data_IF_300470589669
#
_entry.id   IF_300470589669
#
_cell.length_a   1.000
_cell.length_b   1.000
_cell.length_c   1.000
_cell.angle_alpha   90.00
_cell.angle_beta   90.00
_cell.angle_gamma   90.00
#
_symmetry.space_group_name_H-M   'P 1'
#
loop_
_entity.id
_entity.type
_entity.pdbx_description
1 polymer ?
#
# COMPACT_ATOMS: atom_id res chain seq x y z
N UNK A 1 7.21 14.01 26.19
CA UNK A 1 8.56 13.51 26.01
C UNK A 1 8.52 12.27 26.58
N UNK A 2 8.54 10.91 26.03
CA UNK A 2 9.91 9.61 26.73
C UNK A 2 8.89 8.34 25.95
N UNK A 3 9.00 8.26 24.53
CA UNK A 3 9.30 6.69 24.00
C UNK A 3 9.97 6.42 23.00
N UNK A 4 11.73 6.67 23.33
CA UNK A 4 12.51 6.90 22.24
C UNK A 4 13.33 5.91 22.40
N UNK A 5 13.09 4.66 22.99
CA UNK A 5 14.02 3.35 23.25
C UNK A 5 12.88 2.24 22.71
N UNK A 6 13.66 2.20 21.77
CA UNK A 6 13.01 1.00 20.77
C UNK A 6 13.20 0.88 19.73
N UNK A 7 13.89 1.15 18.74
CA UNK A 7 13.90 0.51 17.08
C UNK A 7 15.49 -0.35 17.17
N UNK A 8 14.92 -1.27 16.59
CA UNK A 8 15.87 -2.16 15.30
C UNK A 8 16.78 -3.16 16.03
N UNK A 9 16.40 -4.23 16.53
CA UNK A 9 17.16 -5.33 16.10
C UNK A 9 17.31 -5.36 14.68
N UNK A 10 18.45 -5.86 14.55
CA UNK A 10 19.31 -6.24 12.91
C UNK A 10 18.45 -6.85 11.94
N UNK A 11 17.30 -7.86 12.57
CA UNK A 11 16.62 -8.94 12.09
C UNK A 11 15.25 -8.10 11.75
N UNK A 12 14.69 -6.55 12.29
CA UNK A 12 13.58 -5.64 11.90
C UNK A 12 14.17 -5.24 10.72
N UNK A 13 15.44 -4.53 10.52
CA UNK A 13 15.91 -3.99 9.27
C UNK A 13 15.64 -4.58 8.02
N UNK A 14 16.14 -5.98 8.67
CA UNK A 14 15.87 -7.03 7.33
C UNK A 14 14.86 -7.50 6.95
N UNK A 15 14.14 -7.65 7.58
CA UNK A 15 13.10 -8.25 7.40
C UNK A 15 11.45 -7.10 7.44
N UNK A 16 11.75 -5.99 7.88
CA UNK A 16 10.85 -4.53 7.68
C UNK A 16 10.24 -4.33 8.97
N UNK A 17 9.19 -3.75 9.46
CA UNK A 17 8.52 -3.95 10.78
C UNK A 17 7.25 -4.82 10.53
N UNK A 18 6.67 -5.35 11.48
CA UNK A 18 5.41 -6.75 11.25
C UNK A 18 4.76 -5.65 12.20
N UNK A 19 3.29 -5.31 11.99
CA UNK A 19 2.40 -4.93 12.22
C UNK A 19 1.28 -6.28 12.62
N UNK A 20 0.82 -6.62 13.83
CA UNK A 20 -0.36 -7.53 14.34
C UNK A 20 -1.80 -7.25 13.64
N UNK A 21 -2.33 -8.38 13.44
CA UNK A 21 -3.70 -8.28 13.08
C UNK A 21 -4.77 -7.48 14.00
N UNK A 22 -4.74 -6.71 13.57
CA UNK A 22 -6.55 -5.98 14.51
C UNK A 22 -7.10 -5.65 13.57
N UNK A 23 -8.77 -6.29 14.14
CA UNK A 23 -9.83 -5.85 13.31
C UNK A 23 -10.29 -4.36 13.76
N UNK A 24 -9.33 -3.18 13.34
CA UNK A 24 -9.97 -1.61 13.13
C UNK A 24 -11.25 -1.24 12.03
N UNK A 25 -12.00 -1.07 12.52
CA UNK A 25 -12.69 -0.38 11.31
C UNK A 25 -12.76 0.20 10.71
N UNK A 26 -11.80 1.34 10.89
CA UNK A 26 -11.29 1.92 10.48
C UNK A 26 -10.51 1.98 9.21
N UNK A 27 -9.65 0.65 9.55
CA UNK A 27 -8.96 -0.03 8.08
C UNK A 27 -9.99 -0.34 6.83
N UNK A 28 -11.05 -0.48 7.13
CA UNK A 28 -12.43 -0.82 6.23
C UNK A 28 -12.08 0.29 5.01
N UNK A 29 -12.19 0.09 3.58
CA UNK A 29 -12.58 0.73 2.57
C UNK A 29 -13.60 1.97 2.82
N UNK A 30 -13.99 3.08 2.92
CA UNK A 30 -14.79 4.38 2.76
C UNK A 30 -15.01 4.79 0.90
N UNK A 31 -16.23 3.81 0.86
CA UNK A 31 -16.49 3.92 -0.33
C UNK A 31 -16.72 5.44 -1.11
N UNK A 32 -17.24 6.50 -0.69
CA UNK A 32 -17.80 7.61 -0.38
C UNK A 32 -16.01 8.22 -1.01
N UNK A 33 -14.77 8.05 0.03
CA UNK A 33 -13.64 8.29 -0.28
C UNK A 33 -12.97 7.60 -1.88
N UNK A 34 -13.18 6.95 -2.18
CA UNK A 34 -12.87 6.15 -3.74
C UNK A 34 -12.07 7.74 -4.13
N UNK A 35 -10.41 7.45 -4.36
CA UNK A 35 -10.16 8.40 -6.09
C UNK A 35 -10.77 8.09 -6.97
N UNK A 36 -10.74 8.67 -8.33
CA UNK A 36 -11.22 8.62 -9.43
C UNK A 36 -10.31 7.69 -9.83
N UNK A 37 -9.51 7.27 -10.03
CA UNK A 37 -8.45 5.92 -10.00
C UNK A 37 -9.45 4.70 -10.03
N UNK A 38 -9.54 4.66 -8.49
CA UNK A 38 -9.93 3.61 -7.89
C UNK A 38 -11.73 3.44 -8.32
N UNK A 39 -12.02 3.87 -8.68
CA UNK A 39 -13.62 4.32 -9.00
C UNK A 39 -13.45 3.74 -10.70
N UNK A 40 -12.06 4.16 -11.20
CA UNK A 40 -12.40 3.94 -13.21
C UNK A 40 -11.91 2.54 -12.78
N UNK A 41 -11.09 1.78 -12.07
CA UNK A 41 -10.28 0.62 -11.43
C UNK A 41 -11.39 -0.44 -11.52
N UNK A 42 -12.41 0.22 -10.29
CA UNK A 42 -13.70 -1.36 -9.83
C UNK A 42 -14.63 -1.37 -11.23
N UNK A 43 -14.78 -0.09 -12.15
CA UNK A 43 -15.36 -0.23 -13.35
C UNK A 43 -15.01 -1.15 -14.01
N UNK A 44 -13.90 -1.06 -14.51
CA UNK A 44 -12.72 -1.78 -15.45
C UNK A 44 -12.80 -3.22 -14.99
N UNK A 45 -12.67 -3.76 -13.91
CA UNK A 45 -12.48 -4.92 -13.59
C UNK A 45 -14.16 -5.56 -13.52
N UNK A 46 -14.99 -5.19 -13.64
CA UNK A 46 -16.69 -4.99 -13.00
C UNK A 46 -16.72 -6.20 -11.88
N UNK A 47 -16.09 -5.60 -10.99
CA UNK A 47 -16.17 -6.02 -9.37
C UNK A 47 -17.44 -4.89 -8.48
N UNK A 48 -17.72 -5.53 -7.39
CA UNK A 48 -18.78 -4.40 -6.90
C UNK A 48 -17.78 -3.78 -5.37
N UNK A 49 -16.64 -4.26 -5.16
CA UNK A 49 -16.22 -3.05 -4.04
C UNK A 49 -14.24 -3.74 -4.36
N UNK A 50 -13.92 -3.10 -3.50
CA UNK A 50 -12.19 -3.17 -3.05
C UNK A 50 -11.85 -3.93 -1.48
N UNK A 51 -12.47 -5.19 -1.55
CA UNK A 51 -12.25 -5.98 -0.57
C UNK A 51 -10.74 -6.38 -0.05
N UNK A 52 -10.53 -6.65 -1.33
CA UNK A 52 -9.11 -7.33 -1.12
C UNK A 52 -7.95 -6.23 -1.05
N UNK A 53 -8.00 -4.83 -1.20
CA UNK A 53 -7.52 -3.92 -0.65
C UNK A 53 -7.60 -3.66 0.67
N UNK A 54 -8.58 -4.05 1.57
CA UNK A 54 -8.95 -3.49 3.18
C UNK A 54 -7.77 -3.39 3.25
N UNK A 55 -6.91 -4.70 3.90
CA UNK A 55 -4.94 -4.77 4.31
C UNK A 55 -4.19 -3.63 3.67
N UNK A 56 -4.21 -2.81 2.89
CA UNK A 56 -3.55 -2.00 2.30
C UNK A 56 -3.49 -0.61 3.13
N UNK A 57 -2.59 0.09 3.62
CA UNK A 57 -2.37 1.35 3.99
C UNK A 57 -1.32 1.76 3.96
N UNK A 58 -1.75 3.36 4.14
CA UNK A 58 0.15 4.18 4.33
C UNK A 58 0.17 4.45 5.90
N UNK A 59 1.46 3.65 5.77
CA UNK A 59 2.68 3.62 6.84
C UNK A 59 3.47 4.56 6.75
N UNK A 60 4.58 4.49 7.70
CA UNK A 60 6.18 4.63 7.15
C UNK A 60 7.17 3.77 7.83
N UNK A 61 8.05 3.76 6.76
CA UNK A 61 9.03 3.14 6.71
C UNK A 61 10.02 3.89 6.88
N UNK A 62 11.05 3.88 8.32
CA UNK A 62 12.19 4.38 8.16
C UNK A 62 11.85 5.94 8.33
N UNK A 63 10.72 6.33 8.45
CA UNK A 63 10.49 7.68 8.54
C UNK A 63 10.05 8.35 7.09
N UNK A 64 10.63 7.39 6.18
CA UNK A 64 9.61 7.61 4.91
C UNK A 64 7.99 7.16 4.56
N UNK A 65 7.20 7.90 3.87
CA UNK A 65 5.81 7.19 3.96
C UNK A 65 5.88 6.28 2.97
N UNK A 66 5.58 5.03 2.96
CA UNK A 66 5.17 4.20 2.33
C UNK A 66 4.19 3.31 2.28
N UNK A 67 3.48 2.78 1.37
CA UNK A 67 2.47 1.68 1.46
C UNK A 67 2.85 0.43 2.44
N UNK A 68 2.20 -0.22 3.15
CA UNK A 68 2.18 -0.92 3.58
C UNK A 68 1.13 -2.16 3.09
N UNK A 69 1.06 -3.22 2.83
CA UNK A 69 1.01 -4.27 2.51
C UNK A 69 0.93 -5.41 3.21
N UNK A 70 -0.71 -5.43 3.75
CA UNK A 70 -0.49 -6.59 5.87
C UNK A 70 -0.24 -7.79 4.85
N UNK A 71 -1.09 -8.47 3.26
CA UNK A 71 -0.86 -9.48 2.79
C UNK A 71 0.77 -10.23 2.68
N UNK A 72 1.30 -9.59 1.90
CA UNK A 72 2.76 -10.18 2.08
C UNK A 72 3.65 -9.51 3.36
N UNK A 73 3.26 -8.59 4.06
CA UNK A 73 3.92 -7.88 5.27
C UNK A 73 5.06 -7.08 4.47
N UNK A 74 4.81 -6.75 3.29
CA UNK A 74 5.45 -5.85 2.01
C UNK A 74 5.26 -4.08 2.64
N UNK A 75 6.51 -2.95 2.05
CA UNK A 75 6.55 -2.01 2.21
C UNK A 75 7.17 -1.49 0.51
N UNK A 76 6.25 -0.56 0.34
CA UNK A 76 6.80 0.36 -1.05
C UNK A 76 6.48 1.60 -0.75
N UNK A 77 8.00 2.27 -0.45
CA UNK A 77 8.29 3.74 -0.36
C UNK A 77 7.49 4.34 -1.53
N UNK A 78 6.84 5.58 -0.99
CA UNK A 78 6.69 6.37 -2.02
C UNK A 78 7.86 8.01 -1.48
N UNK A 79 7.70 8.53 -2.84
CA UNK A 79 8.33 9.92 -3.25
C UNK A 79 8.49 10.43 -1.82
N UNK A 80 9.21 11.38 -0.98
CA UNK A 80 8.69 12.00 0.08
C UNK A 80 8.27 13.24 -0.04
N UNK A 81 8.18 13.99 -1.20
CA UNK A 81 7.35 15.21 -1.59
C UNK A 81 5.98 15.10 -2.14
N UNK A 82 5.87 13.77 -2.13
CA UNK A 82 4.00 13.82 -2.48
C UNK A 82 3.24 14.25 -1.20
N UNK A 83 2.81 14.96 -1.42
CA UNK A 83 1.80 15.70 -0.41
C UNK A 83 0.43 14.29 0.12
N UNK A 84 0.66 14.11 1.25
CA UNK A 84 -0.15 13.48 1.55
C UNK A 84 -1.14 13.94 2.55
N UNK A 85 -2.43 13.40 1.92
CA UNK A 85 -4.16 14.18 2.69
C UNK A 85 -3.66 13.63 4.77
N UNK A 86 -4.54 14.75 5.18
CA UNK A 86 -4.42 15.08 6.31
C UNK A 86 -5.12 13.87 7.34
N UNK A 87 -5.82 13.03 6.61
CA UNK A 87 -6.93 12.21 7.50
C UNK A 87 -6.74 10.77 6.90
N UNK A 88 -6.47 9.89 7.64
CA UNK A 88 -6.08 8.58 7.80
C UNK A 88 -6.80 7.90 6.68
N UNK A 89 -8.14 7.83 6.11
CA UNK A 89 -9.23 7.46 5.66
C UNK A 89 -8.44 7.55 4.31
N UNK A 90 -8.04 8.84 3.81
CA UNK A 90 -7.87 9.32 2.19
C UNK A 90 -6.37 9.30 2.27
N UNK A 91 -5.83 8.85 2.81
CA UNK A 91 -4.13 8.36 2.84
C UNK A 91 -3.88 6.98 2.41
N UNK A 92 -4.79 5.94 3.04
CA UNK A 92 -5.31 4.80 3.05
C UNK A 92 -5.80 4.69 1.89
N UNK A 93 -7.20 5.08 1.02
CA UNK A 93 -7.09 5.34 -0.29
C UNK A 93 -6.40 5.70 -1.16
N UNK A 94 -5.37 7.07 -1.18
CA UNK A 94 -4.33 7.07 -1.96
C UNK A 94 -3.31 5.81 -1.94
N UNK A 95 -3.38 5.33 -0.88
CA UNK A 95 -2.14 3.75 -0.53
C UNK A 95 -2.69 2.64 -1.44
N UNK A 96 -4.11 2.61 -1.77
CA UNK A 96 -4.57 1.25 -2.38
C UNK A 96 -4.64 1.81 -3.74
N UNK A 97 -4.78 3.04 -4.12
CA UNK A 97 -4.32 3.62 -5.39
C UNK A 97 -3.02 3.23 -5.76
N UNK A 98 -2.03 3.71 -5.00
CA UNK A 98 -0.78 3.74 -5.35
C UNK A 98 -0.52 2.37 -6.08
N UNK A 99 -0.88 1.22 -5.07
CA UNK A 99 -0.63 0.38 -5.26
C UNK A 99 -0.94 -0.47 -6.41
N UNK A 100 -2.68 -0.18 -7.03
CA UNK A 100 -2.86 -0.79 -7.78
C UNK A 100 -1.90 -0.23 -9.36
N UNK A 101 -1.49 1.02 -9.19
CA UNK A 101 -0.90 1.75 -10.22
C UNK A 101 -0.07 1.18 -10.35
N UNK A 102 1.11 1.03 -9.22
CA UNK A 102 2.35 0.25 -9.01
C UNK A 102 2.36 -0.91 -10.02
N UNK A 103 1.61 -1.77 -9.25
CA UNK A 103 0.90 -3.55 -10.29
C UNK A 103 1.34 -3.28 -11.29
N UNK A 104 -0.27 -2.33 -12.31
CA UNK A 104 -0.36 -1.89 -13.12
C UNK A 104 0.56 -0.83 -14.01
N UNK A 105 1.62 -0.91 -13.61
CA UNK A 105 2.23 -0.03 -14.35
C UNK A 105 2.79 -0.76 -15.70
N UNK A 106 3.01 0.05 -17.09
CA UNK A 106 4.04 -0.72 -17.89
C UNK A 106 5.44 -0.84 -18.11
N UNK A 107 5.88 -0.01 -16.78
CA UNK A 107 7.33 0.03 -16.34
C UNK A 107 7.48 -1.21 -15.36
N UNK A 108 6.35 -1.98 -15.04
CA UNK A 108 6.63 -3.35 -13.51
C UNK A 108 7.42 -3.80 -14.13
N UNK A 109 8.78 -4.28 -13.49
CA UNK A 109 9.61 -5.19 -13.29
C UNK A 109 8.84 -6.88 -13.69
N UNK A 110 7.61 -7.36 -13.74
CA UNK A 110 7.45 -8.16 -14.26
C UNK A 110 7.10 -8.24 -15.53
N UNK A 111 6.62 -7.05 -16.04
CA UNK A 111 6.49 -7.12 -17.28
C UNK A 111 8.09 -7.76 -18.09
N UNK A 112 9.08 -6.86 -17.94
CA UNK A 112 10.34 -7.42 -18.66
C UNK A 112 10.79 -8.45 -18.04
N UNK A 113 10.09 -9.37 -16.99
CA UNK A 113 10.76 -10.77 -16.28
C UNK A 113 9.61 -11.91 -17.54
N UNK A 114 8.06 -10.92 -18.02
CA UNK A 114 7.15 -12.21 -19.30
C UNK A 114 7.84 -12.01 -20.19
N UNK A 115 8.65 -10.86 -20.78
CA UNK A 115 9.05 -11.04 -22.13
C UNK A 115 10.30 -11.74 -22.51
N UNK A 116 11.10 -11.55 -21.18
CA UNK A 116 12.22 -12.40 -21.33
C UNK A 116 11.93 -14.30 -21.03
N UNK A 117 11.14 -14.17 -20.57
CA UNK A 117 10.92 -15.72 -19.95
C UNK A 117 9.91 -16.59 -19.66
N UNK A 118 7.92 -15.83 -20.62
CA UNK A 118 7.44 -16.51 -21.25
C UNK A 118 7.52 -17.58 -22.20
N UNK A 119 6.53 -19.02 -21.38
CA UNK A 119 6.93 -19.94 -22.15
C UNK A 119 5.83 -19.89 -23.27
N UNK A 120 5.54 -20.65 -24.36
CA UNK A 120 4.09 -20.62 -25.26
C UNK A 120 3.38 -21.13 -24.74
#
# INVERSE_FOLDING_TARGET
MKDAAGLDSAREQQIGQHIGYRYDVNLLPDYDKLTPYLKAYIEFMGWDDLNWLEDVHMGYEAGKPAIFDRNINGWVRIPKEMKLPDNQQDRDMLARELLVRFQTSPKHPLNQLNAAYRKF
#
